data_IF_428020727457
#
_entry.id   IF_428020727457
#
_cell.length_a   1.000
_cell.length_b   1.000
_cell.length_c   1.000
_cell.angle_alpha   90.00
_cell.angle_beta   90.00
_cell.angle_gamma   90.00
#
_symmetry.space_group_name_H-M   'P 1'
#
loop_
_entity.id
_entity.type
_entity.pdbx_description
1 polymer ?
#
# COMPACT_ATOMS: atom_id res chain seq x y z
N UNK A 1 -12.44 -8.25 25.20
CA UNK A 1 -11.88 -6.40 25.59
C UNK A 1 -10.61 -6.12 24.78
N UNK A 2 -10.80 -5.07 24.07
CA UNK A 2 -9.61 -4.71 23.28
C UNK A 2 -8.23 -4.42 23.99
N UNK A 3 -7.04 -5.37 24.32
CA UNK A 3 -5.77 -4.97 24.97
C UNK A 3 -5.83 -3.47 25.02
N UNK A 4 -5.43 -2.75 25.67
CA UNK A 4 -4.89 -1.46 25.76
C UNK A 4 -3.15 -1.52 26.16
N UNK A 5 -2.53 -0.60 26.07
CA UNK A 5 -1.06 -0.21 26.23
C UNK A 5 -0.76 1.06 26.43
N UNK A 6 0.65 1.69 26.99
CA UNK A 6 1.59 2.91 26.56
C UNK A 6 2.46 3.14 26.17
N UNK A 7 2.45 3.63 25.31
CA UNK A 7 3.75 4.50 24.83
C UNK A 7 5.12 5.00 25.85
N UNK A 8 5.76 4.06 25.40
CA UNK A 8 7.57 4.27 26.36
C UNK A 8 8.46 4.91 25.50
N UNK A 9 8.44 4.99 24.56
CA UNK A 9 9.90 5.37 23.59
C UNK A 9 8.90 5.65 22.13
N UNK A 10 9.47 6.89 21.37
CA UNK A 10 9.55 7.31 20.17
C UNK A 10 10.61 7.78 19.70
N UNK A 11 10.73 7.01 18.54
CA UNK A 11 12.11 6.83 17.44
C UNK A 11 11.60 7.42 16.56
N UNK A 12 11.59 8.70 15.87
CA UNK A 12 10.90 8.16 14.16
C UNK A 12 10.00 7.81 14.33
N UNK A 13 9.56 6.63 13.15
CA UNK A 13 8.69 6.05 12.59
C UNK A 13 8.43 4.80 14.33
N UNK A 14 9.76 4.36 14.78
CA UNK A 14 9.44 3.18 15.96
C UNK A 14 8.96 3.49 16.74
N UNK A 15 7.91 2.76 17.34
CA UNK A 15 7.24 3.33 18.91
C UNK A 15 7.52 1.87 19.32
N UNK A 16 8.05 2.14 20.71
CA UNK A 16 7.82 1.00 21.89
C UNK A 16 6.45 1.47 22.90
N UNK A 17 5.95 0.18 22.92
CA UNK A 17 4.61 0.13 23.44
C UNK A 17 4.41 -0.82 24.51
N UNK A 18 4.54 -0.38 26.35
CA UNK A 18 3.90 -1.33 27.10
C UNK A 18 2.72 -2.21 27.22
N UNK A 19 2.33 -3.38 27.14
CA UNK A 19 1.34 -3.94 27.88
C UNK A 19 1.37 -4.68 29.20
N UNK A 20 0.14 -4.30 29.95
CA UNK A 20 0.37 -5.25 31.19
C UNK A 20 -0.49 -6.90 31.29
N UNK A 21 -1.33 -6.61 29.96
CA UNK A 21 -2.06 -8.04 29.32
C UNK A 21 -1.42 -9.02 28.35
N UNK A 22 -2.17 -9.27 27.80
CA UNK A 22 -1.63 -9.95 26.68
C UNK A 22 -1.03 -8.74 25.43
N UNK A 23 0.05 -9.59 25.21
CA UNK A 23 0.64 -9.11 24.11
C UNK A 23 0.12 -8.95 22.79
N UNK A 24 -0.41 -8.23 21.90
CA UNK A 24 -0.54 -8.57 20.62
C UNK A 24 1.18 -9.21 19.60
N UNK A 25 0.53 -9.82 18.50
CA UNK A 25 1.10 -10.58 17.88
C UNK A 25 1.97 -9.44 16.74
N UNK A 26 2.96 -10.06 16.54
CA UNK A 26 4.03 -9.51 15.28
C UNK A 26 2.69 -9.73 14.03
N UNK A 27 3.17 -8.46 13.75
CA UNK A 27 2.22 -7.39 12.56
C UNK A 27 0.48 -7.66 12.58
N UNK A 28 0.55 -7.53 14.27
CA UNK A 28 -0.97 -6.47 14.46
C UNK A 28 -1.07 -5.16 14.24
N UNK A 29 -1.99 -4.90 14.35
CA UNK A 29 -2.22 -3.06 13.50
C UNK A 29 -2.43 -2.80 15.53
N UNK A 30 -2.05 -1.78 15.65
CA UNK A 30 -2.21 -1.20 17.09
C UNK A 30 -3.00 0.34 16.31
N UNK A 31 -3.31 0.91 17.31
CA UNK A 31 -4.21 2.64 17.07
C UNK A 31 -4.08 3.35 18.07
N UNK A 32 -3.64 4.67 18.21
CA UNK A 32 -3.35 5.84 19.24
C UNK A 32 -5.02 7.11 18.43
N UNK A 33 -5.84 6.88 19.14
CA UNK A 33 -6.33 8.34 18.58
C UNK A 33 -6.12 9.10 19.47
N UNK A 34 -6.26 10.16 18.45
CA UNK A 34 -5.89 11.89 18.84
C UNK A 34 -6.75 12.82 18.19
N UNK A 35 -6.71 14.16 19.24
CA UNK A 35 -7.77 15.01 18.83
C UNK A 35 -8.07 15.28 17.69
N UNK A 36 -7.34 15.18 16.18
CA UNK A 36 -7.97 15.28 14.76
C UNK A 36 -7.28 14.19 14.13
N UNK A 37 -6.55 13.10 14.47
CA UNK A 37 -6.59 12.04 13.43
C UNK A 37 -5.79 11.08 14.75
N UNK A 38 -6.12 9.77 13.54
CA UNK A 38 -5.99 7.96 14.36
C UNK A 38 -4.05 7.86 14.07
N UNK A 39 -3.04 7.30 14.40
CA UNK A 39 -2.19 7.21 14.17
C UNK A 39 -2.14 5.37 14.23
N UNK A 40 -1.73 4.69 13.05
CA UNK A 40 -1.77 3.26 12.91
C UNK A 40 -0.60 3.09 12.79
N UNK A 41 -0.12 1.59 13.18
CA UNK A 41 1.33 1.32 13.57
C UNK A 41 1.04 -0.12 13.68
N UNK A 42 2.30 -0.89 13.16
CA UNK A 42 2.39 -2.27 13.20
C UNK A 42 3.07 -2.64 14.31
N UNK A 43 2.67 -3.93 14.89
CA UNK A 43 3.97 -4.29 15.76
C UNK A 43 4.98 -5.32 14.64
N UNK A 44 6.49 -4.87 14.95
CA UNK A 44 7.12 -5.35 14.55
C UNK A 44 8.36 -6.46 15.06
N UNK A 45 8.18 -6.61 16.73
CA UNK A 45 9.12 -7.31 17.17
C UNK A 45 8.28 -7.30 18.58
N UNK A 46 8.81 -8.53 19.51
CA UNK A 46 8.39 -8.19 20.90
C UNK A 46 9.91 -8.26 21.74
N UNK A 47 10.45 -7.19 22.06
CA UNK A 47 11.17 -6.71 22.73
C UNK A 47 11.47 -7.09 24.20
N UNK A 48 10.42 -8.03 25.21
CA UNK A 48 10.53 -8.76 26.61
C UNK A 48 9.83 -7.62 27.48
N UNK A 49 9.55 -7.97 28.44
CA UNK A 49 9.36 -7.24 29.51
C UNK A 49 7.81 -6.55 29.08
N UNK A 50 6.90 -7.23 28.44
CA UNK A 50 5.64 -6.50 28.25
C UNK A 50 5.90 -5.57 26.97
N UNK A 51 6.91 -5.03 26.51
CA UNK A 51 7.29 -4.17 25.50
C UNK A 51 7.04 -4.48 23.94
N UNK A 52 6.46 -3.94 23.03
CA UNK A 52 6.50 -4.57 21.60
C UNK A 52 6.97 -3.26 21.11
N UNK A 53 7.75 -3.75 20.20
CA UNK A 53 8.55 -2.52 18.75
C UNK A 53 7.26 -2.50 18.01
N UNK A 54 6.83 -1.30 17.26
CA UNK A 54 6.31 -1.26 16.31
C UNK A 54 6.93 0.09 15.36
N UNK A 55 6.12 0.25 14.12
CA UNK A 55 6.66 0.83 13.16
C UNK A 55 5.03 1.77 12.85
N UNK A 56 5.53 3.22 12.95
CA UNK A 56 4.02 3.92 12.54
C UNK A 56 4.14 3.74 10.94
N UNK A 57 2.94 3.64 10.59
CA UNK A 57 2.49 3.79 9.25
C UNK A 57 1.46 4.88 9.07
N UNK A 58 1.34 5.95 10.15
CA UNK A 58 0.91 7.20 9.80
C UNK A 58 2.16 8.62 10.09
N UNK A 59 1.94 10.02 10.03
CA UNK A 59 3.05 10.30 10.66
C UNK A 59 2.47 10.60 12.23
N UNK A 60 3.67 10.54 12.89
CA UNK A 60 4.02 10.12 14.53
C UNK A 60 3.68 11.82 15.35
N UNK A 61 3.63 13.14 14.21
CA UNK A 61 3.34 14.18 14.65
C UNK A 61 2.51 14.16 16.03
N UNK A 62 2.24 14.48 16.95
CA UNK A 62 1.66 14.55 18.34
C UNK A 62 1.27 13.32 18.93
N UNK A 63 2.28 12.06 18.32
CA UNK A 63 2.36 11.64 19.55
C UNK A 63 3.36 11.84 20.76
N UNK A 64 3.25 11.09 21.87
CA UNK A 64 3.70 11.81 23.24
C UNK A 64 4.12 10.20 24.11
N UNK A 65 5.15 10.26 24.99
CA UNK A 65 5.23 8.78 26.07
C UNK A 65 3.93 8.95 26.58
N UNK A 66 3.50 8.02 27.38
CA UNK A 66 2.35 7.70 28.20
C UNK A 66 0.96 7.48 27.21
N UNK A 67 0.83 7.74 26.14
CA UNK A 67 -0.36 8.13 25.51
C UNK A 67 -0.92 6.36 25.07
N UNK A 68 -1.93 6.12 25.62
CA UNK A 68 -2.89 4.79 25.40
C UNK A 68 -3.22 4.49 24.08
N UNK A 69 -2.69 2.96 23.66
CA UNK A 69 -2.46 2.91 22.69
C UNK A 69 -3.46 1.33 22.85
N UNK A 70 -4.65 1.31 21.69
CA UNK A 70 -5.39 0.38 21.44
C UNK A 70 -4.50 -1.10 20.76
N UNK A 71 -4.88 -1.79 21.09
CA UNK A 71 -4.36 -3.21 20.24
C UNK A 71 -5.73 -3.60 19.44
N UNK A 72 -6.07 -3.84 17.90
CA UNK A 72 -6.95 -4.32 17.65
C UNK A 72 -7.47 -5.49 17.41
N UNK A 73 -5.86 -6.35 17.63
CA UNK A 73 -6.26 -8.00 17.63
C UNK A 73 -6.10 -8.59 16.29
N UNK A 74 -6.36 -7.71 15.33
CA UNK A 74 -5.50 -8.01 13.94
C UNK A 74 -4.93 -7.30 13.25
N UNK A 75 -4.02 -7.70 11.98
CA UNK A 75 -3.32 -7.27 11.03
C UNK A 75 -4.13 -6.24 10.43
N UNK A 76 -3.42 -5.12 9.24
CA UNK A 76 -4.35 -4.32 8.77
C UNK A 76 -4.96 -4.54 7.86
N UNK A 77 -6.14 -4.37 7.30
CA UNK A 77 -6.81 -4.58 6.28
C UNK A 77 -7.24 -4.01 5.02
N UNK A 78 -7.09 -4.36 3.83
CA UNK A 78 -7.52 -2.99 3.09
C UNK A 78 -8.51 -3.21 2.13
N UNK A 79 -9.23 -2.71 1.72
CA UNK A 79 -10.33 -3.04 0.82
C UNK A 79 -10.17 -3.47 -0.46
N UNK A 80 -11.38 -4.41 -0.74
CA UNK A 80 -10.87 -5.17 -2.01
C UNK A 80 -12.07 -5.28 -3.24
N UNK A 81 -12.06 -5.29 -3.98
CA UNK A 81 -13.47 -5.58 -4.96
C UNK A 81 -13.50 -4.16 -5.83
N UNK A 82 -14.32 -4.65 -6.83
CA UNK A 82 -14.38 -3.72 -7.77
C UNK A 82 -14.60 -2.65 -7.53
N UNK A 83 -15.35 -2.41 -6.27
CA UNK A 83 -15.56 -0.86 -5.79
C UNK A 83 -14.42 -0.04 -5.88
N UNK A 84 -13.32 -0.97 -5.27
CA UNK A 84 -11.96 -0.18 -5.71
C UNK A 84 -11.09 0.52 -6.99
N UNK A 85 -12.05 -0.29 -7.92
CA UNK A 85 -11.81 0.84 -9.06
C UNK A 85 -12.12 2.31 -9.22
N UNK A 86 -11.28 2.84 -10.11
CA UNK A 86 -11.11 4.18 -10.04
C UNK A 86 -11.08 4.94 -8.73
N UNK A 87 -10.69 4.50 -7.75
CA UNK A 87 -10.26 5.51 -6.62
C UNK A 87 -8.70 5.24 -6.13
N UNK A 88 -8.35 6.20 -5.49
CA UNK A 88 -7.24 6.98 -4.90
C UNK A 88 -6.98 6.51 -3.53
N UNK A 89 -5.72 5.63 -2.76
CA UNK A 89 -5.97 4.82 -1.52
C UNK A 89 -4.49 5.26 -1.00
N UNK A 90 -4.72 5.93 0.20
CA UNK A 90 -3.62 5.95 1.17
C UNK A 90 -2.86 4.37 1.10
N UNK A 91 -1.78 3.49 1.90
CA UNK A 91 -1.45 2.76 2.52
C UNK A 91 -2.21 1.62 3.42
N UNK A 92 -3.16 2.90 4.35
CA UNK A 92 -4.00 2.26 4.59
C UNK A 92 -5.23 1.66 4.13
N UNK A 93 -5.33 2.05 2.92
CA UNK A 93 -6.49 1.50 2.37
C UNK A 93 -7.40 2.56 2.03
N UNK A 94 -7.42 3.65 2.94
CA UNK A 94 -8.16 4.90 3.11
C UNK A 94 -8.75 5.31 1.88
N UNK A 95 -9.30 6.13 0.90
CA UNK A 95 -9.48 7.36 0.20
C UNK A 95 -8.74 8.65 -0.02
N UNK A 96 -8.19 8.65 -0.44
CA UNK A 96 -7.87 9.92 -0.32
C UNK A 96 -8.00 11.33 -2.05
N UNK A 97 -8.67 10.80 -2.58
CA UNK A 97 -9.64 11.36 -3.88
C UNK A 97 -10.40 12.40 -3.81
N UNK A 98 -11.10 12.22 -2.40
CA UNK A 98 -12.04 13.30 -2.24
C UNK A 98 -13.54 12.64 -2.67
N UNK A 99 -14.02 11.60 -2.53
CA UNK A 99 -14.29 10.77 -3.31
C UNK A 99 -15.46 10.03 -2.71
N UNK A 100 -15.73 10.28 -1.09
CA UNK A 100 -16.57 9.77 -0.41
C UNK A 100 -15.77 8.30 0.77
N UNK A 101 -16.18 7.99 1.06
CA UNK A 101 -15.83 6.18 1.78
C UNK A 101 -16.14 5.63 0.80
N UNK A 102 -14.88 4.13 0.62
CA UNK A 102 -15.19 2.79 -0.01
C UNK A 102 -15.71 1.82 0.51
N UNK A 103 -17.01 1.57 0.21
CA UNK A 103 -17.77 0.02 0.50
C UNK A 103 -17.50 -1.14 -0.23
N UNK A 104 -16.55 -2.01 0.58
CA UNK A 104 -16.59 -3.10 -0.60
C UNK A 104 -17.23 -3.89 0.81
N UNK A 105 -17.45 -5.33 0.15
CA UNK A 105 -18.04 -6.62 0.67
C UNK A 105 -17.38 -7.36 1.73
N UNK A 106 -15.54 -7.03 1.22
CA UNK A 106 -14.71 -7.83 1.88
C UNK A 106 -13.37 -6.80 1.76
N UNK A 107 -12.74 -6.88 3.19
CA UNK A 107 -11.35 -6.49 3.27
C UNK A 107 -10.37 -7.60 3.33
N UNK A 108 -9.08 -7.70 2.80
CA UNK A 108 -7.91 -8.65 3.13
C UNK A 108 -7.13 -8.07 4.08
N UNK A 109 -6.19 -8.62 4.50
CA UNK A 109 -5.15 -8.16 5.20
C UNK A 109 -4.18 -7.93 4.37
N UNK A 110 -3.27 -7.22 4.47
CA UNK A 110 -2.12 -7.03 4.16
C UNK A 110 -0.94 -7.81 4.07
N UNK A 111 -0.91 -8.86 4.76
CA UNK A 111 0.04 -9.91 5.12
C UNK A 111 -0.55 -10.92 4.66
N UNK A 112 -0.44 -11.52 3.20
CA UNK A 112 -0.83 -13.07 2.65
C UNK A 112 0.36 -13.75 2.82
N UNK A 113 -0.15 -14.94 2.67
CA UNK A 113 0.53 -16.42 2.18
C UNK A 113 0.94 -16.36 0.51
N UNK A 114 1.74 -16.74 0.24
CA UNK A 114 2.04 -16.46 -1.42
C UNK A 114 0.96 -17.75 -1.47
N UNK A 115 0.54 -18.20 -3.13
CA UNK A 115 0.09 -19.11 -3.46
C UNK A 115 0.93 -20.84 -3.55
N UNK A 116 0.31 -21.16 -3.20
CA UNK A 116 0.72 -22.39 -3.15
C UNK A 116 1.44 -22.98 -4.43
N UNK A 117 2.35 -23.76 -4.92
CA UNK A 117 3.11 -24.30 -6.02
C UNK A 117 1.69 -25.08 -6.74
N UNK A 118 0.91 -25.89 -6.22
CA UNK A 118 0.28 -26.33 -7.08
C UNK A 118 -0.72 -25.51 -8.17
N UNK A 119 -1.07 -23.98 -6.86
CA UNK A 119 -1.96 -23.10 -7.87
C UNK A 119 -0.81 -21.88 -8.51
N UNK A 120 0.13 -22.65 -9.12
CA UNK A 120 0.90 -21.88 -9.78
C UNK A 120 0.92 -22.13 -11.45
N UNK A 121 0.95 -21.88 -12.64
CA UNK A 121 0.49 -22.11 -13.89
C UNK A 121 2.10 -22.23 -14.36
N UNK A 122 2.16 -23.66 -14.83
CA UNK A 122 3.54 -23.89 -14.92
C UNK A 122 3.93 -23.35 -16.79
N UNK A 123 2.74 -22.37 -17.56
CA UNK A 123 2.54 -22.66 -19.10
C UNK A 123 3.00 -21.16 -19.04
N UNK A 124 4.49 -20.45 -19.62
CA UNK A 124 4.80 -19.14 -20.05
C UNK A 124 3.82 -18.87 -21.44
N UNK A 125 2.98 -17.55 -21.51
CA UNK A 125 2.35 -17.12 -21.99
C UNK A 125 3.11 -15.81 -21.97
N UNK A 126 2.80 -15.00 -23.62
CA UNK A 126 3.77 -13.79 -23.45
C UNK A 126 2.12 -12.16 -23.28
N UNK A 127 2.56 -11.59 -22.73
CA UNK A 127 1.79 -10.62 -22.19
C UNK A 127 2.16 -9.88 -23.73
N UNK A 128 1.19 -9.57 -24.70
CA UNK A 128 1.66 -8.37 -26.29
C UNK A 128 0.71 -7.43 -25.15
N UNK A 129 1.85 -6.13 -25.23
CA UNK A 129 2.17 -4.74 -24.72
C UNK A 129 1.24 -3.86 -25.22
N UNK A 130 1.50 -4.16 -27.36
CA UNK A 130 0.98 -3.06 -28.34
C UNK A 130 2.16 -2.33 -28.40
N UNK A 131 3.67 -2.23 -27.30
CA UNK A 131 4.56 -1.46 -27.27
C UNK A 131 5.48 -2.06 -28.53
N UNK A 132 5.61 -1.98 -29.31
CA UNK A 132 6.25 -2.72 -30.87
C UNK A 132 7.97 -3.35 -30.37
N UNK A 133 8.80 -2.36 -29.30
CA UNK A 133 10.03 -2.20 -29.18
C UNK A 133 9.71 -3.30 -27.68
N UNK A 134 9.02 -3.66 -26.93
CA UNK A 134 8.97 -4.51 -25.62
C UNK A 134 8.67 -5.43 -26.58
N UNK A 135 7.30 -5.62 -27.00
CA UNK A 135 6.94 -7.23 -28.00
C UNK A 135 8.01 -7.87 -28.85
N UNK A 136 9.20 -7.05 -29.62
CA UNK A 136 10.16 -7.36 -30.34
C UNK A 136 10.99 -7.64 -29.83
N UNK A 137 11.75 -7.11 -28.67
CA UNK A 137 12.70 -7.35 -28.38
C UNK A 137 12.86 -7.60 -26.87
N UNK A 138 12.02 -7.55 -25.74
CA UNK A 138 11.93 -7.64 -24.72
C UNK A 138 10.92 -8.50 -24.29
N UNK A 139 10.10 -9.18 -24.89
CA UNK A 139 8.66 -9.75 -24.54
C UNK A 139 8.67 -10.16 -22.99
N UNK A 140 7.22 -9.67 -22.39
CA UNK A 140 6.28 -9.47 -21.45
C UNK A 140 6.13 -10.95 -20.99
N UNK A 141 6.43 -12.07 -19.78
CA UNK A 141 5.86 -13.02 -19.72
C UNK A 141 4.72 -12.63 -19.11
N UNK A 142 3.61 -13.22 -19.03
CA UNK A 142 2.57 -13.28 -18.13
C UNK A 142 2.51 -13.80 -16.63
N UNK A 143 2.48 -13.00 -15.73
CA UNK A 143 2.85 -13.57 -14.38
C UNK A 143 4.59 -13.34 -14.07
N UNK A 144 4.69 -12.27 -15.07
CA UNK A 144 6.48 -12.27 -15.00
C UNK A 144 6.79 -10.91 -14.30
N UNK A 145 7.82 -10.65 -13.33
CA UNK A 145 8.11 -9.52 -12.70
C UNK A 145 9.21 -8.89 -14.09
N UNK A 146 9.01 -7.40 -14.13
CA UNK A 146 9.38 -6.60 -15.20
C UNK A 146 10.06 -5.53 -14.42
N UNK A 147 11.24 -4.98 -14.40
CA UNK A 147 11.81 -3.85 -14.28
C UNK A 147 12.18 -2.85 -15.11
N UNK A 148 11.67 -1.49 -14.86
CA UNK A 148 12.17 -0.89 -15.94
C UNK A 148 12.94 0.52 -15.43
N UNK A 149 14.11 0.33 -15.91
CA UNK A 149 15.03 1.28 -15.01
C UNK A 149 15.74 3.01 -15.55
N UNK A 150 15.68 4.03 -15.24
CA UNK A 150 15.94 4.67 -16.21
C UNK A 150 16.28 6.40 -15.02
N UNK A 151 16.67 7.52 -15.80
CA UNK A 151 17.00 8.34 -14.42
C UNK A 151 15.27 9.20 -14.84
N UNK A 152 15.22 10.23 -13.89
CA UNK A 152 14.38 11.34 -14.12
C UNK A 152 13.87 11.74 -15.80
N UNK A 153 12.68 11.90 -16.05
CA UNK A 153 12.35 12.39 -17.25
C UNK A 153 12.51 11.45 -18.77
N UNK A 154 13.16 10.33 -18.24
CA UNK A 154 13.55 9.44 -19.24
C UNK A 154 12.11 8.55 -19.77
N UNK A 155 10.68 9.07 -19.59
CA UNK A 155 9.24 8.61 -20.27
C UNK A 155 9.02 7.15 -19.61
N UNK A 156 9.53 6.92 -18.62
CA UNK A 156 8.57 6.13 -17.39
C UNK A 156 7.79 5.43 -17.48
N UNK A 157 6.74 6.82 -16.85
CA UNK A 157 5.76 6.86 -16.55
C UNK A 157 4.99 7.07 -17.74
N UNK A 158 5.16 7.64 -18.92
CA UNK A 158 4.58 7.56 -20.13
C UNK A 158 4.21 5.80 -20.67
N UNK A 159 5.24 5.10 -20.39
CA UNK A 159 5.58 3.68 -21.05
C UNK A 159 4.39 3.05 -19.52
N UNK A 160 4.12 3.40 -18.59
CA UNK A 160 3.58 2.59 -17.56
C UNK A 160 1.95 2.63 -18.04
N UNK A 161 2.02 4.34 -18.42
CA UNK A 161 0.36 4.75 -18.54
C UNK A 161 -0.10 4.23 -19.77
N UNK A 162 1.02 4.12 -21.15
CA UNK A 162 0.64 3.05 -22.36
C UNK A 162 0.30 1.56 -22.00
N UNK A 163 1.07 0.77 -20.79
CA UNK A 163 1.19 -0.62 -20.52
C UNK A 163 -0.68 -0.53 -19.94
N UNK A 164 -0.76 0.65 -19.02
CA UNK A 164 -1.93 -0.04 -18.32
C UNK A 164 -2.92 0.44 -19.25
N UNK A 165 -3.07 1.26 -20.51
CA UNK A 165 -4.00 1.87 -21.60
C UNK A 165 -4.40 0.03 -22.17
N UNK A 166 -3.09 -0.43 -22.61
CA UNK A 166 -3.17 -1.14 -23.73
C UNK A 166 -3.93 -2.34 -22.65
N UNK A 167 -3.24 -2.87 -21.46
CA UNK A 167 -4.16 -4.03 -20.39
C UNK A 167 -5.63 -3.61 -20.67
N UNK A 168 -6.03 -2.81 -20.47
CA UNK A 168 -7.28 -2.23 -19.82
C UNK A 168 -8.35 -2.24 -21.10
N UNK A 169 -7.56 -2.05 -22.56
CA UNK A 169 -8.41 -1.94 -23.71
C UNK A 169 -8.32 -3.42 -24.82
N UNK A 170 -7.02 -3.62 -24.55
CA UNK A 170 -7.23 -5.04 -25.80
C UNK A 170 -6.71 -6.23 -24.70
N UNK A 171 -7.10 -5.94 -23.39
CA UNK A 171 -6.91 -7.53 -22.67
C UNK A 171 -8.29 -7.30 -21.65
N UNK A 172 -9.40 -6.35 -21.52
CA UNK A 172 -10.05 -5.79 -20.84
C UNK A 172 -9.43 -6.38 -18.95
N UNK A 173 -8.70 -6.63 -18.77
CA UNK A 173 -7.62 -6.49 -17.46
C UNK A 173 -7.90 -5.25 -17.02
N UNK A 174 -7.61 -5.93 -15.24
CA UNK A 174 -7.61 -4.27 -14.45
C UNK A 174 -6.34 -3.82 -14.19
N UNK A 175 -5.85 -3.02 -13.39
CA UNK A 175 -4.73 -2.82 -12.75
C UNK A 175 -4.85 -2.19 -11.77
N UNK A 176 -3.21 -2.48 -11.25
CA UNK A 176 -3.21 -1.36 -9.64
C UNK A 176 -1.67 -0.89 -10.28
N UNK A 177 -2.06 0.69 -10.10
CA UNK A 177 -0.46 1.44 -10.16
C UNK A 177 -0.59 1.66 -8.16
N UNK A 178 1.29 1.28 -8.02
CA UNK A 178 1.17 1.65 -6.77
C UNK A 178 2.90 2.98 -6.63
N UNK A 179 2.64 4.23 -6.26
CA UNK A 179 3.55 4.73 -6.07
C UNK A 179 4.16 5.19 -4.74
N UNK A 180 5.34 5.30 -4.56
CA UNK A 180 5.77 5.14 -3.78
C UNK A 180 7.38 6.34 -3.65
N UNK A 181 7.31 7.18 -2.70
CA UNK A 181 7.96 7.96 -2.58
C UNK A 181 7.65 9.32 -3.97
N UNK A 182 6.24 9.30 -4.72
CA UNK A 182 5.85 10.03 -5.32
C UNK A 182 5.59 11.37 -4.89
N UNK A 183 5.66 12.18 -5.48
CA UNK A 183 5.38 13.37 -5.14
C UNK A 183 3.80 13.57 -5.45
N UNK A 184 3.12 14.55 -4.46
CA UNK A 184 1.46 14.71 -4.21
C UNK A 184 0.66 14.67 -5.68
N UNK A 185 1.58 16.14 -6.12
CA UNK A 185 1.94 16.50 -7.76
C UNK A 185 1.65 15.84 -8.64
N UNK A 186 2.95 14.81 -8.46
CA UNK A 186 2.82 13.73 -9.60
C UNK A 186 1.82 12.83 -9.39
N UNK A 187 1.59 12.35 -8.58
CA UNK A 187 0.49 11.51 -8.72
C UNK A 187 -1.16 11.70 -8.66
N UNK A 188 -1.16 13.10 -9.15
CA UNK A 188 -2.85 13.57 -9.01
C UNK A 188 -2.40 13.98 -10.15
N UNK A 189 -1.75 14.32 -11.02
CA UNK A 189 -1.36 15.07 -12.63
C UNK A 189 -1.64 13.20 -13.19
N UNK A 190 -1.12 12.22 -12.54
CA UNK A 190 -1.27 11.19 -13.32
C UNK A 190 -2.73 10.58 -13.09
N UNK A 191 -3.60 10.71 -12.42
CA UNK A 191 -5.04 10.49 -11.93
C UNK A 191 -5.76 10.97 -12.71
N UNK A 192 -5.40 12.11 -12.93
CA UNK A 192 -6.34 13.37 -13.89
C UNK A 192 -5.87 12.90 -15.37
N UNK A 193 -4.65 12.31 -15.92
CA UNK A 193 -4.55 11.86 -17.39
C UNK A 193 -4.85 10.40 -17.28
N UNK A 194 -5.11 10.03 -16.51
CA UNK A 194 -5.80 8.33 -16.40
C UNK A 194 -7.13 8.65 -16.55
N UNK A 195 -7.92 9.63 -16.05
CA UNK A 195 -9.52 10.21 -16.00
C UNK A 195 -9.70 10.46 -17.44
N UNK A 196 -9.14 11.59 -17.99
CA UNK A 196 -8.74 11.78 -19.89
C UNK A 196 -8.59 10.87 -20.32
N UNK A 197 -8.03 9.54 -20.16
CA UNK A 197 -8.24 8.61 -21.12
C UNK A 197 -8.99 7.48 -21.19
N UNK A 198 -9.96 7.52 -19.90
CA UNK A 198 -10.80 6.76 -19.75
C UNK A 198 -9.99 5.50 -19.25
N UNK A 199 -9.30 5.60 -18.69
CA UNK A 199 -8.46 4.23 -18.50
C UNK A 199 -8.84 4.15 -17.00
N UNK A 200 -9.39 4.78 -15.79
CA UNK A 200 -9.46 5.28 -14.61
C UNK A 200 -10.21 4.08 -14.09
N UNK A 201 -11.44 3.97 -14.65
CA UNK A 201 -12.68 2.81 -14.57
C UNK A 201 -11.73 1.16 -14.51
N UNK A 202 -11.02 0.97 -14.74
CA UNK A 202 -10.45 0.09 -14.21
C UNK A 202 -8.80 -0.58 -13.61
N UNK A 203 -8.68 0.85 -12.94
CA UNK A 203 -6.94 1.08 -12.71
C UNK A 203 -7.83 1.46 -10.86
N UNK A 204 -6.98 1.05 -10.58
CA UNK A 204 -7.20 1.47 -8.59
C UNK A 204 -5.22 1.71 -8.38
N UNK A 205 -5.82 2.82 -7.44
CA UNK A 205 -4.49 3.73 -7.37
C UNK A 205 -3.67 3.58 -5.92
N UNK A 206 -2.95 2.91 -5.32
CA UNK A 206 -2.24 3.42 -4.04
C UNK A 206 -0.95 4.27 -4.10
N UNK A 207 -1.23 5.55 -3.50
CA UNK A 207 0.30 6.09 -3.15
C UNK A 207 1.03 6.01 -1.58
N UNK A 208 1.66 5.86 -1.31
CA UNK A 208 2.63 6.04 -0.04
C UNK A 208 3.72 7.66 -0.19
N UNK A 209 2.74 8.62 0.05
CA UNK A 209 3.77 9.62 0.50
C UNK A 209 4.83 9.97 0.67
N UNK A 210 5.82 10.86 0.41
CA UNK A 210 6.69 11.33 1.39
C UNK A 210 6.90 11.52 2.96
N UNK A 211 5.68 11.93 2.94
CA UNK A 211 4.88 12.11 4.54
C UNK A 211 4.63 11.06 5.25
N UNK A 212 4.84 9.53 4.52
CA UNK A 212 4.17 8.07 5.49
C UNK A 212 5.35 8.12 5.81
N UNK A 213 5.32 7.60 6.79
CA UNK A 213 6.60 6.98 7.92
C UNK A 213 6.96 5.86 6.88
N UNK A 214 6.48 5.09 6.13
CA UNK A 214 6.55 3.92 5.52
C UNK A 214 8.29 4.21 5.18
N UNK A 215 8.49 5.16 3.92
CA UNK A 215 8.94 5.86 3.37
C UNK A 215 10.71 6.05 3.89
N UNK A 216 10.39 5.98 5.14
CA UNK A 216 11.87 6.28 6.05
C UNK A 216 12.60 4.94 6.36
N UNK A 217 11.56 3.48 6.29
CA UNK A 217 11.78 2.30 6.45
C UNK A 217 12.55 1.38 5.51
N UNK A 218 12.39 2.12 3.81
CA UNK A 218 12.37 1.85 2.66
C UNK A 218 13.98 1.73 2.37
N UNK A 219 15.06 0.47 2.32
CA UNK A 219 16.27 1.14 2.13
C UNK A 219 16.60 2.03 0.81
N UNK A 220 16.83 2.70 0.51
CA UNK A 220 17.06 3.81 -0.50
C UNK A 220 18.21 2.94 -1.08
#
# INVERSE_FOLDING_TARGET
SMETGKIVQILGPVIDVAFTGKLPMIKDALTVQMEHKKCVMEVAQHMGNGVVRCISLSATDGLAKDMEVTATGSCIQVPVGEETLGRMFNVLGEPIDNAGEVHTKQKWAIHREAPSFRNQSPVVEILETGIKVIDLLAPYAKGGKIGLFGGAGVGKTVLIQELIRNVATEHGGYSIFTGVGERSREGNDLWNEMKESGVISKTALVFGQMNDCLLYTSPS
#
